data_IF_740746584688
#
_entry.id   IF_740746584688
#
_cell.length_a   1.000
_cell.length_b   1.000
_cell.length_c   1.000
_cell.angle_alpha   90.00
_cell.angle_beta   90.00
_cell.angle_gamma   90.00
#
_symmetry.space_group_name_H-M   'P 1'
#
loop_
_entity.id
_entity.type
_entity.pdbx_description
1 polymer ?
#
# COMPACT_ATOMS: atom_id res chain seq x y z
N UNK A 1 -65.51 -0.36 31.32
CA UNK A 1 -64.36 -2.04 30.88
C UNK A 1 -63.68 -1.78 30.05
N UNK A 2 -61.98 -1.49 30.46
CA UNK A 2 -60.80 -1.70 29.22
C UNK A 2 -61.09 -0.63 28.62
N UNK A 3 -60.28 0.29 28.78
CA UNK A 3 -59.44 1.32 27.21
C UNK A 3 -57.70 0.80 27.74
N UNK A 4 -57.50 0.28 26.41
CA UNK A 4 -56.20 -0.23 25.90
C UNK A 4 -55.31 1.21 25.81
N UNK A 5 -53.89 1.35 26.89
CA UNK A 5 -53.11 1.72 26.77
C UNK A 5 -52.03 1.12 25.67
N UNK A 6 -51.71 1.71 24.54
CA UNK A 6 -50.58 1.43 23.33
C UNK A 6 -49.43 2.03 24.00
N UNK A 7 -48.45 1.56 24.56
CA UNK A 7 -47.02 2.05 25.29
C UNK A 7 -46.26 2.16 23.88
N UNK A 8 -46.18 3.52 23.01
CA UNK A 8 -45.31 4.21 22.03
C UNK A 8 -43.65 3.96 22.87
N UNK A 9 -43.03 2.75 21.68
CA UNK A 9 -41.86 2.87 22.32
C UNK A 9 -40.93 3.87 21.25
N UNK A 10 -39.81 4.14 22.01
CA UNK A 10 -39.06 5.47 21.24
C UNK A 10 -38.27 4.37 19.83
N UNK A 11 -38.50 5.06 19.07
CA UNK A 11 -37.85 4.65 17.37
C UNK A 11 -36.41 5.62 17.66
N UNK A 12 -35.22 4.57 18.02
CA UNK A 12 -33.99 5.30 18.23
C UNK A 12 -33.72 5.54 16.39
N UNK A 13 -34.08 6.56 15.62
CA UNK A 13 -33.18 6.75 14.46
C UNK A 13 -31.89 6.57 14.76
N UNK A 14 -30.65 5.83 14.26
CA UNK A 14 -29.87 5.78 14.09
C UNK A 14 -29.40 6.20 12.99
N UNK A 15 -28.76 7.63 12.92
CA UNK A 15 -28.42 8.61 11.55
C UNK A 15 -27.25 7.78 11.73
N UNK A 16 -27.41 6.94 10.84
CA UNK A 16 -25.47 6.34 10.22
C UNK A 16 -25.31 7.34 9.48
N UNK A 17 -24.17 8.69 9.68
CA UNK A 17 -23.67 9.06 8.91
C UNK A 17 -22.88 8.67 8.16
N UNK A 18 -22.49 8.12 6.77
CA UNK A 18 -22.10 7.75 6.12
C UNK A 18 -20.98 9.15 6.09
N UNK A 19 -19.40 8.56 6.20
CA UNK A 19 -18.09 9.29 5.95
C UNK A 19 -18.21 9.21 4.39
N UNK A 20 -17.88 10.01 3.30
CA UNK A 20 -17.75 9.72 2.28
C UNK A 20 -16.16 10.45 2.23
N UNK A 21 -14.93 9.03 1.94
CA UNK A 21 -13.56 9.91 1.91
C UNK A 21 -13.60 10.25 0.55
N UNK A 22 -13.51 11.39 0.81
CA UNK A 22 -12.95 12.39 -0.46
C UNK A 22 -11.49 11.65 -0.51
N UNK A 23 -11.37 10.89 -2.06
CA UNK A 23 -9.82 10.72 -2.64
C UNK A 23 -9.28 12.27 -2.92
N UNK A 24 -7.82 12.19 -2.49
CA UNK A 24 -6.70 12.84 -2.43
C UNK A 24 -6.86 13.46 -1.33
N UNK A 25 -6.68 13.16 0.00
CA UNK A 25 -6.24 14.29 1.24
C UNK A 25 -5.01 13.48 2.01
N UNK A 26 -3.71 14.75 1.87
CA UNK A 26 -2.71 14.53 2.72
C UNK A 26 -2.23 13.94 3.63
N UNK A 27 -1.10 14.08 4.49
CA UNK A 27 -1.44 13.46 5.69
C UNK A 27 -1.94 14.65 6.97
N UNK A 28 -1.93 15.80 6.59
CA UNK A 28 -2.77 16.59 7.56
C UNK A 28 -4.04 16.83 7.29
N UNK A 29 -4.57 16.06 6.78
CA UNK A 29 -6.36 15.85 6.69
C UNK A 29 -6.96 14.64 6.81
N UNK A 30 -6.00 13.57 7.54
CA UNK A 30 -6.39 12.64 8.15
C UNK A 30 -6.63 13.05 9.63
N UNK A 31 -8.36 13.07 9.89
CA UNK A 31 -8.62 13.24 11.08
C UNK A 31 -9.59 12.01 11.45
N UNK A 32 -9.34 11.70 12.77
CA UNK A 32 -10.26 10.47 13.42
C UNK A 32 -10.79 11.23 14.58
N UNK A 33 -11.60 11.32 14.66
CA UNK A 33 -12.61 11.50 15.84
C UNK A 33 -13.73 9.77 16.28
N UNK A 34 -13.34 10.12 17.75
CA UNK A 34 -13.39 9.04 18.95
C UNK A 34 -14.01 9.51 20.29
N UNK A 35 -14.46 8.49 21.03
CA UNK A 35 -14.49 9.20 22.53
C UNK A 35 -13.71 8.18 23.70
N UNK A 36 -12.12 8.51 23.28
CA UNK A 36 -11.30 7.88 24.12
C UNK A 36 -11.28 8.50 24.87
N UNK A 37 -11.90 9.23 26.42
CA UNK A 37 -11.88 9.45 27.63
C UNK A 37 -13.62 8.53 27.85
N UNK A 38 -14.71 8.40 27.27
CA UNK A 38 -15.40 8.01 27.72
C UNK A 38 -16.27 8.74 27.87
N UNK A 39 -16.51 9.91 28.05
CA UNK A 39 -17.03 11.01 28.49
C UNK A 39 -18.51 11.75 27.76
N UNK A 40 -18.64 10.84 26.68
CA UNK A 40 -19.67 10.77 25.20
C UNK A 40 -19.13 12.04 24.41
N UNK A 41 -17.96 12.50 23.92
CA UNK A 41 -17.78 13.75 23.21
C UNK A 41 -16.14 13.06 22.49
N UNK A 42 -16.51 12.85 21.58
CA UNK A 42 -15.36 12.46 20.45
C UNK A 42 -14.37 13.00 20.60
N UNK A 43 -12.85 12.69 21.00
CA UNK A 43 -12.01 13.80 20.78
C UNK A 43 -11.23 13.93 19.24
N UNK A 44 -10.35 14.67 18.78
CA UNK A 44 -10.03 14.29 17.53
C UNK A 44 -8.44 14.27 17.66
N UNK A 45 -8.07 13.37 16.92
CA UNK A 45 -6.66 12.61 16.38
C UNK A 45 -6.21 13.08 15.44
N UNK A 46 -5.36 13.24 15.45
CA UNK A 46 -4.55 13.85 13.84
C UNK A 46 -3.48 13.79 13.89
N UNK A 47 -2.61 14.75 12.66
CA UNK A 47 -1.19 14.31 12.35
C UNK A 47 -1.02 15.78 12.52
N UNK A 48 0.56 16.44 13.02
CA UNK A 48 0.85 17.61 13.02
C UNK A 48 2.46 17.49 12.38
N UNK A 49 2.88 18.36 11.35
CA UNK A 49 4.45 18.16 11.16
C UNK A 49 5.29 18.22 12.18
N UNK A 50 5.95 17.38 12.03
CA UNK A 50 7.11 17.40 12.92
C UNK A 50 8.58 17.56 12.58
N UNK A 51 8.42 17.42 11.07
CA UNK A 51 10.21 17.97 10.37
C UNK A 51 10.01 17.05 9.03
N UNK A 52 10.74 17.98 8.75
CA UNK A 52 11.83 17.22 6.75
C UNK A 52 12.73 16.84 6.83
N UNK A 53 13.17 15.69 6.20
CA UNK A 53 14.17 15.31 5.61
C UNK A 53 14.35 15.11 4.04
N UNK A 54 15.63 14.80 4.13
CA UNK A 54 16.33 14.17 2.60
C UNK A 54 15.14 13.05 2.48
N UNK A 55 14.72 12.12 3.78
CA UNK A 55 14.01 10.97 3.81
C UNK A 55 12.40 10.90 3.77
N UNK A 56 12.24 12.31 3.62
CA UNK A 56 10.49 12.69 3.90
C UNK A 56 9.99 13.21 4.73
N UNK A 57 8.61 13.35 5.37
CA UNK A 57 8.12 14.33 5.84
C UNK A 57 7.59 13.46 7.06
N UNK A 58 8.12 13.82 8.42
CA UNK A 58 7.54 13.41 10.01
C UNK A 58 6.26 13.67 9.79
N UNK A 59 5.56 13.53 10.53
CA UNK A 59 4.21 13.93 11.83
C UNK A 59 4.33 13.21 13.28
N UNK A 60 3.75 13.99 14.02
CA UNK A 60 3.48 13.79 15.46
C UNK A 60 2.24 13.41 15.31
N UNK A 61 1.51 12.30 16.23
CA UNK A 61 0.55 12.14 16.47
C UNK A 61 -0.18 12.93 17.68
N UNK A 62 -1.18 13.77 17.77
CA UNK A 62 -1.92 14.50 18.38
C UNK A 62 -3.01 14.19 18.94
N UNK A 63 -3.59 14.37 20.61
CA UNK A 63 -4.98 14.09 20.50
C UNK A 63 -5.52 15.65 21.54
N UNK A 64 -7.13 16.21 20.83
CA UNK A 64 -7.25 16.83 20.66
C UNK A 64 -8.66 17.03 21.48
N UNK A 65 -9.41 18.31 22.51
CA UNK A 65 -10.73 17.95 22.53
C UNK A 65 -11.27 18.74 21.69
N UNK A 66 -12.96 18.46 22.18
CA UNK A 66 -13.29 19.34 20.64
C UNK A 66 -12.88 20.29 20.42
N UNK A 67 -12.58 21.58 21.33
CA UNK A 67 -12.63 22.56 21.66
C UNK A 67 -10.97 22.73 21.26
N UNK A 68 -10.15 22.11 20.90
CA UNK A 68 -8.41 22.12 20.73
C UNK A 68 -8.28 22.41 21.87
N UNK A 69 -8.21 22.15 23.14
CA UNK A 69 -7.08 21.72 24.11
C UNK A 69 -6.41 20.59 23.93
N UNK A 70 -4.64 20.67 23.93
CA UNK A 70 -4.11 19.33 24.06
C UNK A 70 -4.45 18.60 25.02
N UNK A 71 -4.61 17.07 24.70
CA UNK A 71 -5.05 16.23 25.63
C UNK A 71 -3.60 15.46 25.70
N UNK A 72 -2.94 14.39 24.72
CA UNK A 72 -2.12 14.19 24.40
C UNK A 72 -1.17 14.12 23.36
N UNK A 73 0.01 14.31 23.43
CA UNK A 73 1.24 14.16 22.23
C UNK A 73 1.78 13.07 22.24
N UNK A 74 1.80 12.62 21.15
CA UNK A 74 3.12 11.48 20.48
C UNK A 74 4.54 12.32 20.53
N UNK A 75 6.03 11.61 20.66
CA UNK A 75 7.22 11.80 20.82
C UNK A 75 7.09 12.93 18.98
N UNK A 76 7.76 13.74 19.19
CA UNK A 76 8.27 14.65 18.12
C UNK A 76 9.75 14.22 17.45
N UNK A 77 9.24 12.64 16.73
CA UNK A 77 10.72 12.26 15.89
C UNK A 77 10.94 12.11 15.03
N UNK A 78 11.58 11.77 14.30
CA UNK A 78 12.27 11.44 13.27
C UNK A 78 13.11 10.34 12.76
N UNK A 79 13.23 9.29 14.02
CA UNK A 79 13.55 8.13 14.65
C UNK A 79 13.12 7.42 13.98
N UNK A 80 13.59 5.93 12.97
CA UNK A 80 12.89 5.16 12.50
C UNK A 80 12.77 3.92 13.54
N UNK A 81 13.48 3.84 14.50
CA UNK A 81 13.03 2.97 15.85
C UNK A 81 12.10 2.88 16.44
N UNK A 82 11.62 4.47 16.41
CA UNK A 82 10.83 4.94 17.63
C UNK A 82 9.18 4.27 16.74
N UNK A 83 7.95 3.41 17.38
CA UNK A 83 6.92 2.89 16.75
C UNK A 83 6.13 4.29 17.00
N UNK A 84 5.96 5.45 17.20
CA UNK A 84 5.15 6.78 17.50
C UNK A 84 5.89 7.28 16.45
N UNK A 85 6.93 6.93 15.42
CA UNK A 85 7.29 7.89 14.17
C UNK A 85 6.44 7.43 13.36
N UNK A 86 5.54 8.99 12.55
CA UNK A 86 4.92 8.72 11.03
C UNK A 86 5.09 9.57 10.17
N UNK A 87 4.86 9.19 9.20
CA UNK A 87 5.35 9.70 8.23
C UNK A 87 5.30 9.57 6.49
N UNK A 88 5.64 9.80 5.66
CA UNK A 88 5.64 9.53 4.03
C UNK A 88 7.46 10.03 3.69
N UNK A 89 7.85 8.53 3.32
CA UNK A 89 8.95 8.83 2.56
C UNK A 89 8.97 7.52 1.67
N UNK A 90 10.65 7.91 1.07
CA UNK A 90 11.17 6.98 -0.10
C UNK A 90 10.62 5.56 0.30
N UNK A 91 10.62 4.94 1.42
CA UNK A 91 10.35 3.66 1.75
C UNK A 91 9.04 3.25 1.93
N UNK A 92 8.27 3.97 1.71
CA UNK A 92 6.55 3.99 1.99
C UNK A 92 5.83 4.93 3.09
N UNK A 93 4.76 5.00 2.94
CA UNK A 93 3.88 5.67 3.73
C UNK A 93 3.25 4.56 5.34
N UNK A 94 4.12 5.49 6.30
CA UNK A 94 3.69 5.46 7.29
C UNK A 94 2.66 6.01 8.61
N UNK A 95 1.44 6.26 8.04
CA UNK A 95 0.14 6.78 8.74
C UNK A 95 -0.71 6.08 9.44
N UNK A 96 -1.53 6.74 10.45
CA UNK A 96 -2.84 5.83 10.62
C UNK A 96 -4.02 5.63 9.68
N UNK A 97 -4.18 4.23 9.55
CA UNK A 97 -5.56 4.02 8.67
C UNK A 97 -6.63 3.93 9.32
N UNK A 98 -6.82 3.69 11.02
CA UNK A 98 -8.66 3.46 11.30
C UNK A 98 -7.55 3.82 12.70
N UNK A 99 -9.04 3.96 13.70
CA UNK A 99 -8.90 4.52 15.07
C UNK A 99 -10.16 3.65 15.75
N UNK A 100 -10.10 2.73 16.07
CA UNK A 100 -11.56 1.92 16.04
C UNK A 100 -10.99 0.72 17.41
N UNK A 101 -12.36 0.18 17.88
CA UNK A 101 -12.12 -0.80 18.63
C UNK A 101 -11.89 -2.73 17.73
N UNK A 102 -10.44 -3.08 17.45
CA UNK A 102 -10.63 -3.90 16.44
C UNK A 102 -10.95 -5.56 17.45
N UNK A 103 -10.20 -5.47 18.18
CA UNK A 103 -10.54 -6.75 19.37
C UNK A 103 -11.49 -6.75 20.22
N UNK A 104 -12.79 -6.03 20.07
CA UNK A 104 -13.85 -6.15 20.69
C UNK A 104 -13.86 -6.00 21.91
N UNK A 105 -13.30 -5.79 22.56
CA UNK A 105 -12.48 -5.43 24.32
C UNK A 105 -13.16 -4.35 24.92
N UNK A 106 -13.60 -2.64 24.01
CA UNK A 106 -13.91 -2.06 24.67
C UNK A 106 -13.04 -0.73 24.65
N UNK A 107 -11.67 -0.61 23.71
CA UNK A 107 -10.41 -0.31 24.12
C UNK A 107 -10.13 0.14 22.67
N UNK A 108 -9.84 1.58 22.42
CA UNK A 108 -9.43 2.04 21.20
C UNK A 108 -8.15 1.46 20.88
N UNK A 109 -8.19 1.16 19.57
CA UNK A 109 -6.64 0.98 18.96
C UNK A 109 -6.70 2.06 18.07
N UNK A 110 -5.37 2.51 17.70
CA UNK A 110 -4.98 2.90 16.48
C UNK A 110 -4.36 2.45 15.84
N UNK A 111 -4.46 1.71 14.62
CA UNK A 111 -3.92 1.20 13.35
C UNK A 111 -2.64 1.78 12.16
N UNK A 112 -1.66 1.93 12.31
CA UNK A 112 -0.97 2.15 11.23
C UNK A 112 0.09 1.19 10.23
N UNK A 113 0.27 1.07 8.78
CA UNK A 113 1.24 -0.05 8.84
C UNK A 113 2.61 1.05 9.03
N UNK A 114 3.60 -0.55 9.05
CA UNK A 114 5.16 0.47 9.24
C UNK A 114 5.24 0.95 7.67
N UNK A 115 6.33 1.08 7.66
CA UNK A 115 7.00 2.00 6.41
C UNK A 115 7.41 0.29 5.71
N UNK A 116 6.54 -0.02 4.30
CA UNK A 116 7.21 -0.46 3.20
C UNK A 116 7.17 -0.41 2.17
N UNK A 117 8.69 -0.67 1.13
CA UNK A 117 9.21 -0.59 -0.17
C UNK A 117 9.13 -1.38 -1.28
N UNK A 118 8.30 -2.02 -0.67
CA UNK A 118 8.56 -3.93 -1.41
C UNK A 118 7.03 -4.42 -1.48
N UNK A 119 6.51 -5.31 -2.17
CA UNK A 119 5.68 -6.44 -2.29
C UNK A 119 5.65 -7.63 -0.96
N UNK A 120 5.69 -7.62 0.11
CA UNK A 120 5.96 -8.07 0.80
C UNK A 120 4.38 -8.03 2.22
N UNK A 121 4.42 -8.89 3.36
CA UNK A 121 3.43 -8.61 4.21
C UNK A 121 3.30 -7.87 4.84
N UNK A 122 2.38 -6.51 5.08
CA UNK A 122 2.00 -5.30 5.91
C UNK A 122 2.04 -6.10 6.86
N UNK A 123 3.43 -5.34 7.94
CA UNK A 123 3.08 -5.18 9.33
C UNK A 123 2.40 -4.21 9.79
N UNK A 124 1.34 -3.93 10.80
CA UNK A 124 0.98 -2.93 11.61
C UNK A 124 1.56 -3.10 12.91
N UNK A 125 1.63 -1.60 12.90
CA UNK A 125 1.62 -1.20 14.76
C UNK A 125 0.60 -0.55 14.92
N UNK A 126 -0.30 -1.53 15.94
CA UNK A 126 -1.58 -1.68 16.51
C UNK A 126 -0.88 -0.76 17.86
N UNK A 127 -1.78 0.79 18.56
CA UNK A 127 -1.65 0.73 19.57
C UNK A 127 -2.48 1.20 20.25
N UNK A 128 -2.83 0.73 21.66
CA UNK A 128 -3.78 1.15 22.60
C UNK A 128 -3.86 2.49 23.32
N UNK A 129 -5.27 3.17 23.28
CA UNK A 129 -5.54 4.41 23.86
C UNK A 129 -5.44 3.92 25.47
N UNK A 130 -4.38 3.84 26.41
CA UNK A 130 -4.36 3.63 27.76
C UNK A 130 -3.61 4.65 28.76
N UNK A 131 -4.23 4.87 29.96
CA UNK A 131 -3.84 5.96 30.97
C UNK A 131 -3.90 7.43 30.16
N UNK A 132 -4.25 8.04 29.11
CA UNK A 132 -4.08 9.01 28.69
C UNK A 132 -3.02 9.04 27.29
N UNK A 133 -2.78 7.80 26.70
CA UNK A 133 -1.62 7.75 26.17
C UNK A 133 -1.68 6.85 25.05
N UNK A 134 -1.64 6.89 23.57
CA UNK A 134 -1.75 6.00 23.01
C UNK A 134 0.05 4.85 23.01
N UNK A 135 -0.40 3.49 23.29
CA UNK A 135 0.83 2.60 23.70
C UNK A 135 0.94 1.33 22.61
N UNK A 136 1.88 0.79 22.05
CA UNK A 136 1.91 0.11 21.34
C UNK A 136 1.68 -1.10 21.78
N UNK A 137 1.09 -2.39 21.30
CA UNK A 137 0.66 -3.30 21.60
C UNK A 137 0.97 -4.18 21.03
N UNK A 138 1.39 -4.33 19.78
CA UNK A 138 1.22 -4.98 18.70
C UNK A 138 2.33 -4.66 17.10
N UNK A 139 3.22 -5.20 16.67
CA UNK A 139 4.06 -4.86 15.57
C UNK A 139 3.83 -6.15 14.85
N UNK A 140 2.67 -6.12 14.12
CA UNK A 140 2.59 -7.66 13.42
C UNK A 140 2.01 -7.60 12.04
N UNK A 141 1.73 -8.74 10.88
CA UNK A 141 1.34 -8.68 9.71
C UNK A 141 -0.06 -9.68 10.11
N UNK A 142 -0.99 -9.82 9.66
CA UNK A 142 -2.35 -10.46 9.75
C UNK A 142 -2.03 -11.29 8.45
N UNK A 143 -1.69 -12.54 8.36
CA UNK A 143 -1.46 -13.39 7.24
C UNK A 143 -2.45 -14.52 7.36
N UNK A 144 -3.17 -14.90 5.88
CA UNK A 144 -3.93 -16.52 5.85
C UNK A 144 -3.12 -17.38 6.45
N UNK A 145 -3.89 -18.13 7.59
CA UNK A 145 -3.83 -19.27 7.97
C UNK A 145 -3.75 -20.48 7.33
N UNK A 146 -2.52 -20.77 6.64
CA UNK A 146 -2.50 -21.91 6.01
C UNK A 146 -3.36 -23.62 6.28
N UNK A 147 -3.54 -23.90 7.39
CA UNK A 147 -4.78 -24.96 7.91
C UNK A 147 -6.02 -24.36 7.56
N UNK A 148 -6.35 -23.31 7.48
CA UNK A 148 -7.81 -22.50 7.69
C UNK A 148 -7.73 -21.23 6.61
N UNK A 149 -8.12 -21.35 5.44
CA UNK A 149 -8.71 -20.45 4.37
C UNK A 149 -9.39 -19.32 5.16
N UNK A 150 -9.52 -18.39 4.43
CA UNK A 150 -10.41 -17.29 5.14
C UNK A 150 -9.64 -16.69 6.75
N UNK A 151 -9.07 -17.52 7.73
CA UNK A 151 -8.30 -17.49 8.60
C UNK A 151 -7.39 -16.61 8.67
N UNK A 152 -7.59 -14.97 9.10
CA UNK A 152 -5.97 -14.40 9.33
C UNK A 152 -5.66 -13.81 11.04
N UNK A 153 -4.39 -14.37 11.26
CA UNK A 153 -3.80 -14.71 11.91
C UNK A 153 -2.36 -13.40 12.41
N UNK A 154 -2.52 -12.68 13.34
CA UNK A 154 -1.27 -11.92 13.97
C UNK A 154 0.19 -12.88 13.62
N UNK A 155 1.08 -12.88 13.10
CA UNK A 155 2.36 -13.48 12.61
C UNK A 155 3.41 -12.34 12.91
N UNK A 156 4.51 -12.70 13.11
CA UNK A 156 5.90 -12.23 13.05
C UNK A 156 6.72 -12.56 11.72
N UNK A 157 6.10 -13.63 11.05
CA UNK A 157 6.78 -14.41 10.70
C UNK A 157 6.79 -14.10 9.14
N UNK A 158 8.01 -13.90 8.26
CA UNK A 158 7.81 -13.34 7.02
C UNK A 158 8.37 -14.58 5.84
N UNK A 159 6.73 -14.42 4.99
CA UNK A 159 6.75 -15.13 3.92
C UNK A 159 6.90 -14.20 3.10
N UNK A 160 7.62 -14.71 1.98
CA UNK A 160 7.79 -13.92 0.91
C UNK A 160 6.43 -14.27 -0.13
N UNK A 161 5.68 -14.63 -0.15
CA UNK A 161 4.31 -15.43 -0.67
C UNK A 161 3.15 -15.54 0.57
N UNK A 162 2.40 -15.56 0.31
CA UNK A 162 1.22 -15.92 0.77
C UNK A 162 0.26 -14.89 0.63
N UNK A 163 -1.38 -14.62 1.90
CA UNK A 163 -2.34 -14.13 1.69
C UNK A 163 -2.48 -13.46 3.06
N UNK A 164 -2.29 -12.00 2.19
CA UNK A 164 -2.19 -11.14 4.13
C UNK A 164 -3.25 -9.95 3.74
N UNK A 165 -3.66 -9.21 5.24
CA UNK A 165 -4.36 -7.95 5.11
C UNK A 165 -3.32 -6.84 4.51
N UNK A 166 -3.23 -6.29 3.77
CA UNK A 166 -2.84 -5.08 3.16
C UNK A 166 -2.98 -3.93 3.81
N UNK A 167 -4.02 -3.36 3.80
CA UNK A 167 -4.72 -2.44 4.58
C UNK A 167 -5.59 -2.29 5.11
N UNK A 168 -5.77 -1.80 6.36
CA UNK A 168 -7.32 -1.47 6.67
C UNK A 168 -8.18 -0.25 6.66
N UNK A 169 -9.45 -0.45 6.33
CA UNK A 169 -10.18 0.47 5.34
C UNK A 169 -10.85 1.74 6.30
N UNK A 170 -11.70 0.53 6.93
CA UNK A 170 -12.60 0.78 8.27
C UNK A 170 -13.21 -0.13 8.91
N UNK A 171 -13.94 0.62 10.42
CA UNK A 171 -14.11 -0.57 11.23
C UNK A 171 -16.18 -0.36 11.23
N UNK A 172 -16.59 -1.42 10.62
CA UNK A 172 -18.56 -1.38 10.94
C UNK A 172 -18.55 -1.39 12.08
N UNK A 173 -18.17 -2.19 12.97
CA UNK A 173 -18.75 -1.97 13.91
C UNK A 173 -17.11 -2.64 15.02
N UNK A 174 -17.12 -2.65 16.52
CA UNK A 174 -16.30 -3.26 16.79
C UNK A 174 -16.13 -5.14 16.49
N UNK A 175 -14.64 -5.25 16.34
CA UNK A 175 -14.23 -6.52 16.24
C UNK A 175 -14.42 -7.00 14.71
N UNK A 176 -15.06 -5.96 13.79
CA UNK A 176 -15.36 -5.70 12.17
C UNK A 176 -14.77 -5.56 11.45
N UNK A 177 -13.69 -5.55 10.38
CA UNK A 177 -13.02 -4.92 9.59
C UNK A 177 -13.14 -4.83 8.34
N UNK A 178 -13.42 -3.71 7.23
CA UNK A 178 -13.00 -3.90 5.77
C UNK A 178 -11.51 -3.66 5.59
N UNK A 179 -11.47 -4.90 4.94
CA UNK A 179 -9.77 -4.92 4.46
C UNK A 179 -9.88 -5.03 3.24
N UNK A 180 -8.16 -4.29 2.45
CA UNK A 180 -7.67 -4.61 1.11
C UNK A 180 -6.97 -5.93 1.68
N UNK A 181 -6.86 -7.32 1.00
CA UNK A 181 -6.27 -8.17 0.85
C UNK A 181 -5.11 -8.56 -0.09
N UNK A 182 -3.83 -8.76 0.08
CA UNK A 182 -2.53 -8.49 -0.59
C UNK A 182 -2.83 -10.18 -0.79
N UNK A 183 -1.94 -10.75 -2.40
CA UNK A 183 -1.69 -12.27 -2.24
C UNK A 183 -0.62 -12.21 -3.30
N UNK A 184 0.59 -12.98 -3.26
CA UNK A 184 1.53 -13.28 -3.89
C UNK A 184 1.76 -14.75 -3.70
N UNK A 185 2.16 -15.02 -5.39
CA UNK A 185 2.40 -16.31 -5.35
C UNK A 185 4.17 -16.55 -6.21
N UNK A 186 4.46 -16.88 -6.31
CA UNK A 186 5.71 -17.53 -7.43
C UNK A 186 6.71 -16.54 -7.25
N UNK A 187 6.62 -15.80 -6.62
CA UNK A 187 7.16 -14.51 -6.91
C UNK A 187 6.94 -13.30 -7.01
N UNK A 188 6.21 -13.40 -7.89
CA UNK A 188 5.96 -11.99 -9.35
C UNK A 188 4.28 -12.36 -9.19
N UNK A 189 3.26 -13.55 -8.71
CA UNK A 189 1.81 -13.01 -9.25
C UNK A 189 1.30 -12.90 -8.17
N UNK A 190 1.01 -11.16 -7.97
CA UNK A 190 0.34 -10.18 -7.13
C UNK A 190 -1.08 -10.08 -7.50
N UNK A 191 -2.44 -9.85 -6.56
CA UNK A 191 -3.58 -9.80 -6.64
C UNK A 191 -3.71 -8.87 -5.69
N UNK A 192 -4.92 -8.75 -5.83
CA UNK A 192 -5.55 -8.04 -4.28
C UNK A 192 -7.11 -8.04 -4.62
N UNK A 193 -7.63 -8.12 -3.27
CA UNK A 193 -8.91 -8.23 -3.03
C UNK A 193 -9.45 -7.10 -1.91
N UNK A 194 -11.02 -6.83 -1.57
CA UNK A 194 -11.70 -6.87 -0.35
C UNK A 194 -12.49 -7.58 0.40
N UNK A 195 -12.46 -7.31 1.45
CA UNK A 195 -13.33 -8.32 2.03
C UNK A 195 -13.46 -7.19 3.36
N UNK A 196 -14.69 -7.80 3.91
CA UNK A 196 -15.31 -8.02 5.19
C UNK A 196 -14.54 -9.24 6.38
N UNK A 197 -13.66 -8.51 7.80
CA UNK A 197 -13.43 -9.91 8.28
C UNK A 197 -13.75 -9.29 9.70
N UNK A 198 -14.16 -10.28 10.15
CA UNK A 198 -14.57 -10.20 11.57
C UNK A 198 -13.47 -11.03 12.50
N UNK A 199 -13.56 -10.45 14.14
CA UNK A 199 -13.02 -11.43 15.02
C UNK A 199 -13.02 -13.25 15.23
N UNK A 200 -12.38 -13.34 15.28
CA UNK A 200 -12.06 -14.32 15.28
C UNK A 200 -10.75 -15.21 16.31
N UNK A 201 -11.22 -16.01 17.30
CA UNK A 201 -9.97 -16.20 18.65
C UNK A 201 -8.72 -14.95 18.24
N UNK A 202 -7.78 -15.50 17.85
CA UNK A 202 -6.44 -14.49 17.55
C UNK A 202 -6.65 -13.80 16.94
N UNK A 203 -7.50 -13.65 15.90
CA UNK A 203 -7.13 -13.11 14.43
C UNK A 203 -8.54 -13.45 13.92
N UNK A 204 -8.83 -12.67 12.32
CA UNK A 204 -10.19 -12.43 12.25
C UNK A 204 -10.59 -13.46 10.96
N UNK A 205 -11.82 -14.09 10.74
CA UNK A 205 -12.22 -14.52 9.82
C UNK A 205 -13.12 -13.82 8.57
N UNK A 206 -12.78 -14.07 7.42
CA UNK A 206 -13.27 -13.41 6.59
C UNK A 206 -15.21 -13.82 6.07
N UNK A 207 -15.83 -12.78 6.69
CA UNK A 207 -17.22 -13.43 6.83
C UNK A 207 -17.78 -13.47 5.70
N UNK A 208 -17.11 -11.72 4.82
CA UNK A 208 -17.77 -11.50 3.32
C UNK A 208 -16.78 -10.71 2.51
N UNK A 209 -16.49 -11.62 1.28
CA UNK A 209 -16.04 -10.55 0.11
C UNK A 209 -16.32 -9.11 -0.59
N UNK A 210 -15.58 -8.31 -0.68
CA UNK A 210 -16.50 -7.48 -1.23
C UNK A 210 -16.30 -7.15 -2.54
N UNK A 211 -14.66 -7.75 -3.04
CA UNK A 211 -14.20 -7.55 -4.46
C UNK A 211 -13.36 -8.82 -4.16
N UNK A 212 -13.71 -10.09 -4.54
CA UNK A 212 -12.70 -11.04 -4.59
C UNK A 212 -11.56 -11.34 -5.52
N UNK A 213 -10.13 -12.43 -5.11
CA UNK A 213 -9.56 -12.78 -6.01
C UNK A 213 -10.16 -12.77 -7.72
N UNK A 214 -9.27 -12.14 -8.60
CA UNK A 214 -9.82 -12.97 -10.40
C UNK A 214 -8.87 -14.20 -9.94
N UNK A 215 -9.77 -15.21 -10.56
CA UNK A 215 -8.83 -16.38 -11.29
C UNK A 215 -7.31 -15.56 -11.75
N UNK A 216 -6.89 -16.82 -11.24
CA UNK A 216 -5.25 -16.77 -12.22
C UNK A 216 -5.94 -17.88 -13.58
N UNK A 217 -6.02 -17.28 -14.65
CA UNK A 217 -6.44 -17.80 -16.02
C UNK A 217 -5.03 -18.43 -16.36
N UNK A 218 -4.96 -19.74 -16.12
CA UNK A 218 -4.45 -20.17 -17.40
C UNK A 218 -4.67 -20.61 -18.88
N UNK A 219 -4.15 -19.79 -19.52
CA UNK A 219 -4.39 -19.79 -20.67
C UNK A 219 -3.56 -21.49 -20.95
N UNK A 220 -4.82 -22.07 -20.80
CA UNK A 220 -4.56 -23.54 -21.32
C UNK A 220 -3.53 -23.90 -22.48
N UNK A 221 -2.52 -23.86 -22.83
CA UNK A 221 -1.10 -24.54 -23.81
C UNK A 221 -2.04 -25.56 -24.62
N UNK A 222 -3.26 -24.77 -26.03
CA UNK A 222 -3.19 -25.69 -26.91
C UNK A 222 -2.13 -25.81 -27.67
N UNK A 223 -1.20 -27.33 -28.17
CA UNK A 223 0.21 -27.55 -28.62
C UNK A 223 -0.41 -27.07 -30.09
N UNK A 224 1.62 -25.70 -30.43
CA UNK A 224 1.39 -24.83 -31.46
C UNK A 224 2.01 -26.51 -32.58
N UNK A 225 1.61 -26.06 -33.68
CA UNK A 225 2.12 -26.46 -34.70
C UNK A 225 2.76 -25.25 -34.98
N UNK A 226 4.40 -25.52 -35.54
CA UNK A 226 5.62 -24.74 -35.82
C UNK A 226 5.72 -23.24 -36.89
N UNK A 227 6.41 -22.59 -36.67
CA UNK A 227 7.16 -21.94 -37.22
C UNK A 227 6.27 -21.14 -37.79
N UNK A 228 7.18 -19.63 -37.65
CA UNK A 228 7.23 -18.33 -38.65
C UNK A 228 5.57 -17.59 -38.68
N UNK A 229 5.67 -17.11 -37.53
CA UNK A 229 4.34 -15.80 -38.41
C UNK A 229 4.54 -14.61 -37.16
N UNK A 230 5.34 -13.52 -37.35
CA UNK A 230 4.62 -12.01 -36.68
C UNK A 230 3.55 -11.82 -36.57
N UNK A 231 3.03 -11.61 -34.94
CA UNK A 231 1.41 -11.29 -34.79
C UNK A 231 1.50 -9.93 -33.89
N UNK A 232 0.53 -9.43 -35.00
CA UNK A 232 -0.05 -8.20 -33.94
C UNK A 232 -1.06 -8.40 -33.08
N UNK A 233 -0.86 -7.75 -32.08
CA UNK A 233 -2.38 -7.15 -31.61
C UNK A 233 -2.13 -7.15 -29.85
N UNK A 234 -1.52 -7.23 -29.35
CA UNK A 234 -1.29 -6.77 -27.03
C UNK A 234 -1.19 -5.14 -27.90
N UNK A 235 -2.16 -4.49 -27.16
CA UNK A 235 -1.76 -3.14 -26.98
C UNK A 235 -0.54 -2.53 -25.99
N UNK A 236 0.50 -1.94 -26.10
CA UNK A 236 0.97 -2.02 -24.90
C UNK A 236 0.76 -0.96 -23.75
N UNK A 237 0.29 -0.95 -22.71
CA UNK A 237 -0.07 -0.29 -21.44
C UNK A 237 0.81 0.92 -21.60
N UNK A 238 2.17 1.10 -21.95
CA UNK A 238 2.67 2.57 -22.07
C UNK A 238 3.94 1.90 -23.50
N UNK A 239 4.39 3.14 -23.91
CA UNK A 239 5.71 2.68 -24.88
C UNK A 239 6.32 4.34 -24.79
N UNK A 240 7.38 4.20 -24.79
CA UNK A 240 8.80 5.41 -24.31
C UNK A 240 9.81 5.31 -24.85
N UNK A 241 10.17 6.39 -25.34
CA UNK A 241 11.58 6.05 -25.47
C UNK A 241 12.57 6.61 -24.82
N UNK A 242 13.74 6.38 -24.10
CA UNK A 242 14.85 7.05 -23.47
C UNK A 242 16.19 6.44 -23.63
N UNK A 243 16.95 7.49 -23.21
CA UNK A 243 18.51 7.10 -22.82
C UNK A 243 19.24 6.74 -20.94
N UNK A 244 19.23 5.63 -21.69
CA UNK A 244 20.12 5.11 -20.22
C UNK A 244 21.67 5.70 -20.48
N UNK A 245 21.95 6.38 -19.37
CA UNK A 245 22.85 7.17 -19.02
C UNK A 245 23.56 6.58 -17.46
N UNK A 246 24.77 6.96 -17.32
CA UNK A 246 25.39 6.18 -15.87
C UNK A 246 24.51 6.37 -14.67
N UNK A 247 23.70 7.95 -14.51
CA UNK A 247 23.18 7.88 -13.69
C UNK A 247 22.14 6.75 -13.27
N UNK A 248 21.52 6.37 -14.76
CA UNK A 248 20.19 4.87 -14.48
C UNK A 248 21.13 4.16 -14.01
N UNK A 249 22.14 3.61 -14.15
CA UNK A 249 23.31 1.94 -13.16
C UNK A 249 23.26 2.66 -11.92
N UNK A 250 23.23 3.39 -11.69
CA UNK A 250 23.42 3.54 -10.24
C UNK A 250 21.89 3.75 -9.21
N UNK A 251 22.27 2.79 -8.26
CA UNK A 251 21.11 3.14 -6.73
C UNK A 251 21.23 4.64 -6.03
N UNK A 252 20.04 5.06 -5.10
CA UNK A 252 20.44 6.62 -4.71
C UNK A 252 21.59 6.26 -3.37
N UNK A 253 22.11 4.73 -3.07
CA UNK A 253 23.80 5.08 -2.48
C UNK A 253 24.58 4.95 -3.53
N UNK A 254 24.69 5.34 -4.68
CA UNK A 254 25.58 5.07 -5.51
C UNK A 254 26.14 3.86 -6.00
N UNK A 255 25.72 3.11 -5.66
CA UNK A 255 26.29 1.39 -5.84
C UNK A 255 25.47 1.12 -8.04
N UNK A 256 26.21 0.02 -8.51
CA UNK A 256 25.90 -0.04 -9.61
C UNK A 256 24.54 -1.17 -9.57
N UNK A 257 24.00 -0.72 -10.17
CA UNK A 257 23.00 -1.47 -10.53
C UNK A 257 23.07 -2.71 -11.72
N UNK A 258 22.67 -3.60 -11.30
CA UNK A 258 23.24 -5.14 -12.37
C UNK A 258 22.02 -5.79 -13.26
N UNK A 259 20.93 -5.25 -12.85
CA UNK A 259 19.24 -5.98 -13.45
C UNK A 259 19.24 -5.10 -14.52
N UNK A 260 18.49 -5.14 -15.67
CA UNK A 260 17.60 -4.54 -16.22
C UNK A 260 16.58 -3.79 -16.12
N UNK A 261 15.70 -4.63 -15.13
CA UNK A 261 14.72 -3.67 -14.24
C UNK A 261 15.01 -2.94 -13.62
N UNK A 262 16.19 -3.06 -13.07
CA UNK A 262 16.48 -1.92 -11.74
C UNK A 262 17.13 -0.75 -12.59
N UNK A 263 17.74 -0.82 -13.34
CA UNK A 263 18.02 0.27 -14.41
C UNK A 263 16.58 1.20 -15.00
N UNK A 264 15.84 0.02 -15.54
CA UNK A 264 14.88 0.95 -16.22
C UNK A 264 13.95 1.58 -15.10
N UNK A 265 13.59 0.88 -14.13
CA UNK A 265 13.10 1.46 -13.18
C UNK A 265 13.91 3.04 -12.41
N UNK A 266 15.24 2.97 -12.63
CA UNK A 266 16.05 4.17 -11.31
C UNK A 266 15.67 4.98 -13.04
N UNK A 267 15.67 4.63 -14.43
CA UNK A 267 15.76 5.53 -15.28
C UNK A 267 14.58 6.44 -15.20
N UNK A 268 13.40 5.59 -14.80
CA UNK A 268 11.45 6.26 -14.70
C UNK A 268 11.76 7.17 -13.55
N UNK A 269 12.47 6.95 -12.41
CA UNK A 269 12.57 7.16 -11.73
C UNK A 269 13.05 8.82 -11.64
N UNK A 270 14.19 8.62 -11.98
CA UNK A 270 15.41 10.16 -12.72
C UNK A 270 13.82 11.01 -13.25
N UNK A 271 13.50 10.64 -14.29
CA UNK A 271 12.71 11.10 -14.96
C UNK A 271 11.75 12.13 -14.03
N UNK A 272 10.45 10.98 -13.49
CA UNK A 272 9.41 11.63 -12.39
C UNK A 272 9.51 11.71 -11.57
N UNK A 273 10.65 11.85 -10.73
CA UNK A 273 10.75 11.83 -9.13
C UNK A 273 11.82 12.84 -9.37
N UNK A 274 13.16 12.71 -9.80
CA UNK A 274 13.89 13.53 -9.52
C UNK A 274 14.65 14.64 -10.66
N UNK A 275 13.54 14.65 -11.53
CA UNK A 275 13.26 16.10 -12.62
C UNK A 275 14.44 15.55 -13.33
N UNK A 276 15.49 14.40 -13.14
CA UNK A 276 16.78 14.09 -14.56
C UNK A 276 16.84 13.29 -15.39
N UNK A 277 16.96 14.22 -16.84
CA UNK A 277 16.45 13.66 -18.02
C UNK A 277 17.54 14.06 -18.84
N UNK A 278 17.96 12.85 -19.82
CA UNK A 278 18.73 12.78 -20.89
C UNK A 278 17.75 13.89 -22.15
N UNK A 279 18.70 14.06 -23.08
CA UNK A 279 18.46 14.50 -24.04
C UNK A 279 17.33 13.64 -24.90
N UNK A 280 16.17 13.72 -25.58
CA UNK A 280 15.43 12.28 -26.21
C UNK A 280 14.70 11.79 -25.48
N UNK A 281 14.99 12.04 -23.93
CA UNK A 281 13.49 11.11 -23.33
C UNK A 281 11.88 11.64 -23.28
N UNK A 282 11.31 11.02 -23.20
CA UNK A 282 10.18 10.79 -23.75
C UNK A 282 9.09 10.76 -21.96
N UNK A 283 8.57 11.66 -21.92
CA UNK A 283 7.61 11.85 -20.63
C UNK A 283 6.25 11.43 -20.46
N UNK A 284 6.11 10.17 -20.28
CA UNK A 284 5.03 9.40 -19.97
C UNK A 284 3.97 9.66 -18.72
N UNK A 285 2.96 9.27 -18.54
CA UNK A 285 1.64 9.28 -17.51
C UNK A 285 1.65 8.20 -17.18
N UNK A 286 2.39 7.08 -17.09
CA UNK A 286 2.33 6.03 -16.31
C UNK A 286 3.06 5.72 -15.31
N UNK A 287 4.22 5.73 -15.27
CA UNK A 287 5.42 6.03 -14.49
C UNK A 287 5.62 6.69 -13.52
N UNK A 288 4.38 7.43 -13.22
CA UNK A 288 4.37 8.71 -12.43
C UNK A 288 4.27 8.26 -11.14
N UNK A 289 4.19 6.81 -10.58
CA UNK A 289 3.92 6.67 -9.41
C UNK A 289 4.97 5.46 -9.35
N UNK A 290 5.33 5.10 -7.97
CA UNK A 290 6.48 4.23 -7.29
C UNK A 290 5.87 2.85 -7.87
N UNK A 291 5.05 2.58 -7.58
CA UNK A 291 4.19 1.03 -7.82
C UNK A 291 4.20 0.81 -9.44
N UNK A 292 4.12 1.45 -10.21
CA UNK A 292 4.04 1.35 -11.62
C UNK A 292 5.82 1.29 -11.96
N UNK A 293 6.29 1.76 -11.68
CA UNK A 293 8.02 2.00 -11.63
C UNK A 293 7.97 0.00 -11.34
N UNK A 294 8.11 -0.16 -10.10
CA UNK A 294 8.33 -1.48 -9.91
C UNK A 294 7.93 -2.72 -10.71
N UNK A 295 6.91 -2.14 -11.41
CA UNK A 295 6.62 -3.28 -13.18
C UNK A 295 7.80 -3.12 -13.56
N UNK A 296 8.76 -2.74 -13.52
CA UNK A 296 9.73 -3.07 -14.46
C UNK A 296 10.83 -4.26 -13.73
N UNK A 297 10.65 -4.23 -12.67
CA UNK A 297 11.74 -4.89 -12.20
C UNK A 297 10.81 -6.39 -11.92
N UNK A 298 9.63 -6.49 -12.10
CA UNK A 298 8.92 -7.82 -11.39
C UNK A 298 8.48 -8.40 -13.18
N UNK A 299 8.06 -7.54 -14.22
CA UNK A 299 8.04 -8.37 -15.24
C UNK A 299 9.50 -8.83 -16.09
N UNK A 300 9.17 -10.15 -17.22
CA UNK A 300 10.51 -10.67 -17.78
C UNK A 300 10.33 -9.76 -18.85
N UNK A 301 11.47 -9.04 -19.03
CA UNK A 301 12.26 -8.42 -20.11
C UNK A 301 12.46 -9.10 -21.22
N UNK A 302 11.76 -8.98 -22.27
CA UNK A 302 12.71 -9.68 -23.86
C UNK A 302 13.28 -8.60 -24.54
N UNK A 303 14.83 -8.95 -24.29
CA UNK A 303 15.93 -7.80 -25.38
C UNK A 303 16.61 -9.04 -25.97
N UNK A 304 17.64 -8.56 -27.09
CA UNK A 304 18.55 -9.26 -27.22
C UNK A 304 19.78 -8.86 -26.75
N UNK A 305 20.57 -9.45 -26.50
CA UNK A 305 22.12 -9.19 -26.03
C UNK A 305 22.61 -8.58 -26.20
N UNK A 306 22.87 -7.92 -27.32
CA UNK A 306 23.19 -6.31 -27.53
C UNK A 306 22.64 -5.01 -27.10
N UNK A 307 21.38 -5.39 -26.85
CA UNK A 307 20.44 -4.13 -26.24
C UNK A 307 21.20 -4.17 -25.06
N UNK A 308 20.95 -5.66 -24.15
CA UNK A 308 21.10 -6.28 -22.78
C UNK A 308 22.71 -5.64 -22.65
N UNK A 309 23.55 -5.84 -23.30
CA UNK A 309 25.26 -5.51 -23.03
C UNK A 309 25.40 -4.11 -23.37
N UNK A 310 24.32 -3.43 -24.20
CA UNK A 310 24.21 -1.70 -24.05
C UNK A 310 24.08 -0.73 -23.20
N UNK A 311 22.94 -1.25 -22.35
CA UNK A 311 21.90 -0.94 -21.44
C UNK A 311 22.93 -1.21 -20.22
N UNK A 312 23.05 -2.27 -19.97
CA UNK A 312 24.36 -2.78 -18.62
C UNK A 312 25.63 -1.79 -18.72
N UNK A 313 26.53 -1.89 -19.94
CA UNK A 313 27.48 -1.18 -19.86
C UNK A 313 27.77 0.02 -20.22
N UNK A 314 27.25 0.85 -21.12
CA UNK A 314 27.02 2.12 -22.07
C UNK A 314 26.11 3.20 -21.79
N UNK A 315 26.12 4.42 -22.46
CA UNK A 315 24.84 5.00 -22.36
C UNK A 315 24.27 4.86 -23.82
N UNK A 316 23.30 4.20 -23.73
CA UNK A 316 22.46 3.73 -24.93
C UNK A 316 21.03 4.52 -25.41
N UNK A 317 20.35 4.69 -26.19
CA UNK A 317 18.83 5.33 -26.49
C UNK A 317 18.14 3.87 -26.78
N UNK A 318 17.18 3.54 -26.23
CA UNK A 318 16.18 2.14 -26.13
C UNK A 318 14.71 3.18 -26.63
N UNK A 319 14.07 1.81 -26.97
CA UNK A 319 12.38 1.58 -27.01
C UNK A 319 12.19 0.93 -26.29
N UNK A 320 11.31 0.74 -25.62
CA UNK A 320 10.66 0.66 -24.68
C UNK A 320 8.86 0.14 -24.93
N UNK A 321 8.71 -0.94 -24.69
CA UNK A 321 6.92 -1.46 -25.00
C UNK A 321 6.60 -1.83 -23.46
N UNK A 322 5.84 -1.98 -22.31
CA UNK A 322 5.30 -2.90 -21.18
C UNK A 322 4.02 -2.87 -21.79
N UNK A 323 3.83 -4.60 -21.54
CA UNK A 323 2.62 -5.16 -21.74
C UNK A 323 2.35 -5.43 -20.18
N UNK A 324 1.20 -6.10 -20.55
CA UNK A 324 0.23 -6.36 -18.75
C UNK A 324 1.39 -7.97 -18.31
N UNK A 325 2.14 -8.67 -19.14
CA UNK A 325 2.82 -9.63 -18.60
C UNK A 325 4.39 -9.82 -19.13
N UNK A 326 4.90 -8.65 -19.75
CA UNK A 326 6.45 -8.55 -20.09
C UNK A 326 6.34 -7.23 -20.70
N UNK A 327 7.75 -6.96 -20.56
CA UNK A 327 8.69 -5.87 -21.24
C UNK A 327 9.20 -5.82 -22.62
N UNK A 328 8.93 -5.41 -23.83
CA UNK A 328 9.67 -5.27 -25.04
C UNK A 328 10.96 -4.13 -24.85
N UNK A 329 12.14 -4.21 -25.27
CA UNK A 329 13.24 -3.20 -25.14
C UNK A 329 13.76 -4.02 -26.02
N UNK A 330 14.81 -2.65 -27.18
CA UNK A 330 15.11 -2.15 -28.17
C UNK A 330 15.96 -1.93 -28.55
N UNK A 331 17.43 -1.12 -29.36
CA UNK A 331 18.04 -0.35 -29.00
C UNK A 331 17.06 0.75 -29.94
N UNK A 332 17.20 1.99 -29.60
CA UNK A 332 16.14 2.87 -30.98
C UNK A 332 17.31 3.28 -32.07
N UNK A 333 16.69 3.74 -32.97
CA UNK A 333 17.19 3.22 -34.48
C UNK A 333 17.91 5.04 -34.15
N UNK A 334 18.91 5.07 -34.97
CA UNK A 334 19.99 6.81 -34.70
C UNK A 334 18.99 7.71 -35.56
N UNK A 335 18.16 8.45 -35.31
CA UNK A 335 18.04 9.55 -36.12
C UNK A 335 18.72 10.13 -37.29
#
# INVERSE_FOLDING_TARGET
MRQGFWKLLPVIILTSTFAWASLVSGPSQRVFRVDLTGDGIAERIRLVSAGKTEMGEYYQLVVESLEGKRLWEGPRVTDSENPLMFGVWEMGESLPELVADIDDDGQWELVAPAPRSDVSPTFFRVFRWKNNSFVLVRSAALMENAAEKGLFTWTMEMSGEGTWVDAVTTAPSPGKLVVKIGKLRNGSEFQTAQAVIEKSGNGYRVSRWIEPFHPFVREDVSESPKSDSVTPGAVPLVTYTCTIASDDRRNSSGAWLGSLGDILAQDRANVHRYGVRQKGDEVDNFFTTPARRQILQSLRIVCDDQTKASILKQNCRIFVKVFSDHIEVRLAKPE
#
